data_IF_456580326502
#
_entry.id   IF_456580326502
#
_cell.length_a   1.000
_cell.length_b   1.000
_cell.length_c   1.000
_cell.angle_alpha   90.00
_cell.angle_beta   90.00
_cell.angle_gamma   90.00
#
_symmetry.space_group_name_H-M   'P 1'
#
loop_
_entity.id
_entity.type
_entity.pdbx_description
1 polymer ?
#
# COMPACT_ATOMS: atom_id res chain seq x y z
N UNK A 1 29.97 -16.37 -4.54
CA UNK A 1 28.82 -14.75 -4.65
C UNK A 1 27.10 -15.32 -5.23
N UNK A 2 26.84 -16.37 -5.28
CA UNK A 2 25.15 -16.54 -5.63
C UNK A 2 24.57 -16.25 -4.55
N UNK A 3 24.92 -16.08 -3.51
CA UNK A 3 24.11 -15.87 -2.32
C UNK A 3 23.08 -14.64 -2.22
N UNK A 4 23.45 -13.42 -2.75
CA UNK A 4 22.38 -11.84 -2.83
C UNK A 4 21.59 -12.13 -3.96
N UNK A 5 21.39 -12.10 -5.35
CA UNK A 5 20.65 -12.28 -5.98
C UNK A 5 19.66 -13.15 -6.06
N UNK A 6 19.08 -14.12 -5.29
CA UNK A 6 17.55 -14.58 -4.75
C UNK A 6 17.24 -14.01 -3.59
N UNK A 7 17.80 -13.36 -3.12
CA UNK A 7 17.38 -12.22 -1.66
C UNK A 7 16.83 -11.18 -2.31
N UNK A 8 17.83 -10.11 -2.72
CA UNK A 8 17.09 -8.98 -3.65
C UNK A 8 15.65 -8.90 -4.27
N UNK A 9 15.76 -10.58 -5.28
CA UNK A 9 14.69 -10.66 -6.25
C UNK A 9 13.60 -11.20 -4.96
N UNK A 10 13.50 -11.81 -4.01
CA UNK A 10 12.38 -11.96 -3.02
C UNK A 10 12.39 -10.92 -2.32
N UNK A 11 13.16 -9.72 -1.30
CA UNK A 11 12.35 -8.73 -1.60
C UNK A 11 11.98 -7.87 -2.36
N UNK A 12 11.61 -7.78 -3.84
CA UNK A 12 11.82 -7.03 -4.56
C UNK A 12 9.90 -7.28 -4.78
N UNK A 13 9.87 -8.83 -4.96
CA UNK A 13 8.25 -9.38 -4.79
C UNK A 13 7.71 -8.95 -3.58
N UNK A 14 8.38 -9.28 -2.53
CA UNK A 14 7.72 -8.67 -1.44
C UNK A 14 6.83 -7.51 -1.16
N UNK A 15 7.83 -6.40 -1.78
CA UNK A 15 7.67 -5.01 -1.66
C UNK A 15 6.62 -4.76 -2.66
N UNK A 16 6.89 -5.73 -3.80
CA UNK A 16 5.34 -5.85 -4.28
C UNK A 16 4.26 -6.12 -3.78
N UNK A 17 3.87 -7.19 -3.63
CA UNK A 17 2.74 -7.55 -3.18
C UNK A 17 2.23 -7.25 -1.94
N UNK A 18 3.27 -6.55 -1.26
CA UNK A 18 2.79 -6.02 -0.06
C UNK A 18 2.16 -4.38 -0.60
N UNK A 19 2.79 -4.06 -1.15
CA UNK A 19 2.40 -2.87 -1.75
C UNK A 19 0.97 -2.50 -2.28
N UNK A 20 0.73 -3.57 -3.34
CA UNK A 20 -0.73 -3.99 -3.90
C UNK A 20 -1.66 -4.56 -3.39
N UNK A 21 -1.26 -5.32 -1.90
CA UNK A 21 -2.17 -5.75 -0.78
C UNK A 21 -2.79 -3.89 -0.34
N UNK A 22 -1.48 -3.71 0.55
CA UNK A 22 -1.84 -2.39 1.27
C UNK A 22 -2.53 -1.05 -0.18
N UNK A 23 -2.21 -0.75 -0.82
CA UNK A 23 -2.90 -0.28 -1.96
C UNK A 23 -4.48 -0.90 -2.15
N UNK A 24 -5.00 -1.88 -1.81
CA UNK A 24 -5.99 -1.90 -2.32
C UNK A 24 -7.36 -2.21 -0.81
N UNK A 25 -6.72 -2.57 0.04
CA UNK A 25 -7.17 -3.11 0.89
C UNK A 25 -7.11 -2.04 2.10
N UNK A 26 -6.50 -0.78 2.05
CA UNK A 26 -6.49 0.25 3.17
C UNK A 26 -7.76 1.08 2.82
N UNK A 27 -7.82 1.71 1.56
CA UNK A 27 -9.04 2.26 1.23
C UNK A 27 -10.04 1.61 1.91
N UNK A 28 -10.52 0.58 1.53
CA UNK A 28 -11.84 -0.85 1.81
C UNK A 28 -11.42 -0.38 3.36
N UNK A 29 -10.48 -1.10 3.97
CA UNK A 29 -10.77 -0.74 5.88
C UNK A 29 -11.19 0.21 6.28
N UNK A 30 -10.64 1.53 5.46
CA UNK A 30 -10.44 3.22 6.03
C UNK A 30 -12.16 3.16 5.89
N UNK A 31 -12.75 2.67 4.55
CA UNK A 31 -14.51 2.95 4.28
C UNK A 31 -14.87 2.16 5.42
N UNK A 32 -14.53 0.90 5.73
CA UNK A 32 -15.25 0.38 6.40
C UNK A 32 -15.63 0.83 8.18
N UNK A 33 -14.39 0.97 8.36
CA UNK A 33 -13.90 1.73 9.98
C UNK A 33 -15.11 3.16 9.93
N UNK A 34 -14.88 3.80 8.24
CA UNK A 34 -16.09 4.72 9.07
C UNK A 34 -17.57 4.86 9.06
N UNK A 35 -17.79 3.63 8.34
CA UNK A 35 -19.12 3.08 8.70
C UNK A 35 -19.42 2.50 9.75
N UNK A 36 -18.42 2.33 10.61
CA UNK A 36 -18.88 1.45 12.18
C UNK A 36 -18.36 2.59 13.30
N UNK A 37 -17.63 3.63 12.85
CA UNK A 37 -17.58 4.87 13.60
C UNK A 37 -18.98 5.50 14.29
N UNK A 38 -20.48 5.52 13.54
CA UNK A 38 -21.35 6.29 13.54
C UNK A 38 -21.89 7.05 13.29
N UNK A 39 -22.94 7.86 12.64
CA UNK A 39 -22.68 9.29 12.38
C UNK A 39 -22.94 10.40 13.30
N UNK A 40 -23.31 10.16 14.32
CA UNK A 40 -23.32 10.99 15.65
C UNK A 40 -21.96 11.72 15.84
N UNK A 41 -21.02 11.18 15.85
CA UNK A 41 -19.63 11.45 15.98
C UNK A 41 -18.92 12.32 14.96
N UNK A 42 -19.18 13.52 14.74
CA UNK A 42 -18.41 14.37 13.50
C UNK A 42 -17.27 14.56 14.17
N UNK A 43 -16.17 14.05 13.74
CA UNK A 43 -14.61 15.00 13.49
C UNK A 43 -14.36 16.39 12.94
N UNK A 44 -13.93 17.41 13.97
CA UNK A 44 -13.80 18.40 13.64
C UNK A 44 -15.11 18.88 12.30
N UNK A 45 -15.76 18.67 12.42
CA UNK A 45 -17.00 19.18 11.84
C UNK A 45 -17.49 18.64 10.36
N UNK A 46 -15.89 17.60 10.17
CA UNK A 46 -16.47 16.47 8.77
C UNK A 46 -17.18 14.82 9.20
N UNK A 47 -17.52 14.14 8.38
CA UNK A 47 -18.15 12.95 8.60
C UNK A 47 -17.25 12.08 8.74
N UNK A 48 -17.04 11.08 9.80
CA UNK A 48 -16.22 9.67 9.86
C UNK A 48 -15.71 8.95 9.12
N UNK A 49 -16.96 8.98 7.97
CA UNK A 49 -16.97 8.23 7.08
C UNK A 49 -16.03 9.13 5.55
N UNK A 50 -15.89 10.34 5.75
CA UNK A 50 -14.84 10.90 5.12
C UNK A 50 -13.61 11.04 5.46
N UNK A 51 -13.14 11.42 6.66
CA UNK A 51 -11.66 11.23 7.85
C UNK A 51 -11.71 9.37 7.25
N UNK A 52 -12.19 8.72 7.92
CA UNK A 52 -11.48 7.55 7.59
C UNK A 52 -11.90 6.57 6.27
N UNK A 53 -12.02 7.82 5.52
CA UNK A 53 -11.71 7.16 4.02
C UNK A 53 -10.60 7.99 3.42
N UNK A 54 -10.19 8.87 3.81
CA UNK A 54 -9.50 9.61 3.55
C UNK A 54 -8.14 9.27 4.53
N UNK A 55 -8.15 8.70 4.95
CA UNK A 55 -7.00 8.30 5.59
C UNK A 55 -6.52 6.73 5.11
N UNK A 56 -7.69 6.09 4.75
CA UNK A 56 -7.65 4.98 3.62
C UNK A 56 -7.05 4.82 2.73
N UNK A 57 -7.64 6.47 1.90
CA UNK A 57 -6.83 6.68 0.16
C UNK A 57 -5.56 7.10 0.69
N UNK A 58 -4.90 7.79 1.95
CA UNK A 58 -3.95 8.47 2.02
C UNK A 58 -2.89 7.02 2.64
N UNK A 59 -3.30 6.29 3.29
CA UNK A 59 -2.40 4.80 3.43
C UNK A 59 -2.41 3.80 2.20
N UNK A 60 -3.23 3.95 1.13
CA UNK A 60 -3.82 3.31 -0.02
C UNK A 60 -2.50 3.62 -1.13
N UNK A 61 -2.53 4.92 -1.07
CA UNK A 61 -1.39 5.40 -1.92
C UNK A 61 -0.41 5.76 -1.80
N UNK A 62 0.23 5.54 -0.26
CA UNK A 62 1.87 5.20 0.07
C UNK A 62 2.07 3.56 -0.22
N UNK A 63 0.89 2.56 -0.09
CA UNK A 63 0.79 1.03 -0.73
C UNK A 63 1.25 0.76 -1.75
N UNK A 64 0.54 1.58 -2.50
CA UNK A 64 0.95 1.98 -4.14
C UNK A 64 2.01 1.98 -4.44
N UNK A 65 2.96 3.17 -3.65
CA UNK A 65 4.02 3.83 -3.94
C UNK A 65 5.11 2.93 -3.60
N UNK A 66 4.89 1.88 -2.86
CA UNK A 66 6.09 0.98 -2.32
C UNK A 66 5.75 -0.15 -3.52
N UNK A 67 4.65 -0.73 -3.42
CA UNK A 67 4.23 -1.63 -4.57
C UNK A 67 5.30 -1.48 -5.86
N UNK A 68 4.85 -0.14 -6.73
CA UNK A 68 5.60 0.60 -7.70
C UNK A 68 7.30 0.52 -7.38
N UNK A 69 7.94 0.98 -5.97
CA UNK A 69 8.89 0.55 -6.09
C UNK A 69 9.72 -0.72 -6.36
N UNK A 70 8.83 -1.85 -5.49
CA UNK A 70 9.15 -2.90 -5.97
C UNK A 70 9.22 -3.20 -7.11
N UNK A 71 8.49 -3.17 -7.75
CA UNK A 71 8.22 -3.46 -9.47
C UNK A 71 9.58 -2.81 -10.22
N UNK A 72 9.81 -1.79 -9.80
CA UNK A 72 10.65 -0.98 -10.67
C UNK A 72 12.04 -1.94 -9.83
N UNK A 73 12.42 -2.12 -9.08
CA UNK A 73 13.33 -2.69 -8.28
C UNK A 73 13.86 -3.78 -8.98
N UNK A 74 12.44 -4.52 -9.36
CA UNK A 74 12.85 -5.98 -9.65
C UNK A 74 12.91 -5.82 -10.78
N UNK A 75 12.26 -4.47 -12.32
CA UNK A 75 12.93 -4.27 -13.48
C UNK A 75 14.43 -3.69 -13.65
N UNK A 76 14.58 -3.35 -12.83
CA UNK A 76 16.36 -2.58 -12.70
C UNK A 76 17.42 -4.10 -12.64
N UNK A 77 16.69 -4.78 -11.56
CA UNK A 77 17.92 -5.94 -11.42
C UNK A 77 17.84 -7.31 -13.07
N UNK A 78 16.14 -7.18 -13.32
CA UNK A 78 16.75 -7.93 -15.14
C UNK A 78 17.47 -6.94 -16.11
N UNK A 79 17.77 -5.96 -16.22
CA UNK A 79 18.62 -5.00 -16.94
C UNK A 79 19.81 -5.42 -16.23
N UNK A 80 20.43 -5.81 -15.52
CA UNK A 80 21.66 -6.16 -15.15
C UNK A 80 22.60 -7.73 -16.16
N UNK A 81 21.55 -8.26 -17.18
CA UNK A 81 21.68 -9.36 -17.65
C UNK A 81 21.97 -9.66 -18.80
N UNK A 82 21.89 -8.39 -19.24
CA UNK A 82 22.88 -8.27 -20.81
C UNK A 82 24.45 -7.86 -20.77
#
# INVERSE_FOLDING_TARGET
>A
MAYTDSTDRTLSIRLMLIGAFVGIFAPIFGFLGGTIVGVDQTVGGLEPLFVWLFVGMVVGMLGVAIGILGALRWVKGKHHLD
#
